data_IF_748488203572
#
_entry.id   IF_748488203572
#
_cell.length_a   1.000
_cell.length_b   1.000
_cell.length_c   1.000
_cell.angle_alpha   90.00
_cell.angle_beta   90.00
_cell.angle_gamma   90.00
#
_symmetry.space_group_name_H-M   'P 1'
#
loop_
_entity.id
_entity.type
_entity.pdbx_description
1 polymer ?
#
# COMPACT_ATOMS: atom_id res chain seq x y z
N UNK A 1 -3.90 -31.98 -36.51
CA UNK A 1 -4.48 -31.94 -35.82
C UNK A 1 -5.14 -31.27 -34.80
N UNK A 2 -3.85 -29.83 -34.87
CA UNK A 2 -3.63 -29.80 -32.75
C UNK A 2 -3.55 -28.34 -33.05
N UNK A 3 -4.17 -27.40 -33.52
CA UNK A 3 -4.56 -25.75 -33.38
C UNK A 3 -6.00 -24.87 -33.10
N UNK A 4 -7.22 -26.18 -33.07
CA UNK A 4 -8.35 -25.55 -32.65
C UNK A 4 -8.58 -25.36 -31.15
N UNK A 5 -7.73 -25.96 -30.16
CA UNK A 5 -7.58 -25.65 -28.75
C UNK A 5 -7.38 -24.79 -28.02
N UNK A 6 -6.28 -24.39 -28.50
CA UNK A 6 -5.50 -22.79 -28.39
C UNK A 6 -6.41 -21.42 -28.70
N UNK A 7 -6.80 -21.23 -29.35
CA UNK A 7 -7.25 -20.09 -29.33
C UNK A 7 -8.27 -19.62 -28.87
N UNK A 8 -9.03 -20.30 -27.90
CA UNK A 8 -10.42 -19.87 -27.51
C UNK A 8 -10.30 -19.32 -25.88
N UNK A 9 -8.92 -19.84 -25.41
CA UNK A 9 -8.18 -19.22 -24.36
C UNK A 9 -7.37 -17.82 -24.63
N UNK A 10 -7.06 -17.70 -25.75
CA UNK A 10 -6.48 -16.37 -26.11
C UNK A 10 -7.63 -15.12 -26.44
N UNK A 11 -9.08 -15.91 -26.83
CA UNK A 11 -10.11 -14.54 -27.14
C UNK A 11 -10.59 -14.39 -25.94
N UNK A 12 -11.05 -14.92 -24.91
CA UNK A 12 -11.76 -14.61 -23.92
C UNK A 12 -10.25 -13.88 -22.99
N UNK A 13 -9.43 -14.23 -23.00
CA UNK A 13 -8.13 -13.29 -22.16
C UNK A 13 -8.50 -11.88 -22.83
N UNK A 14 -8.24 -11.77 -24.29
CA UNK A 14 -8.32 -10.14 -24.24
C UNK A 14 -9.34 -9.33 -24.41
N UNK A 15 -10.79 -10.13 -24.26
CA UNK A 15 -12.39 -9.46 -24.75
C UNK A 15 -12.12 -8.84 -22.17
N UNK A 16 -11.38 -10.21 -21.82
CA UNK A 16 -11.94 -9.62 -20.39
C UNK A 16 -10.42 -8.75 -20.16
N UNK A 17 -9.59 -8.35 -20.68
CA UNK A 17 -8.04 -7.48 -20.95
C UNK A 17 -8.77 -6.45 -21.50
N UNK A 18 -9.58 -6.31 -22.50
CA UNK A 18 -10.53 -5.09 -23.24
C UNK A 18 -11.19 -4.13 -22.09
N UNK A 19 -12.21 -5.09 -21.38
CA UNK A 19 -13.08 -5.13 -20.42
C UNK A 19 -12.04 -4.25 -18.98
N UNK A 20 -11.30 -4.71 -18.50
CA UNK A 20 -10.25 -4.38 -17.37
C UNK A 20 -9.42 -3.14 -17.84
N UNK A 21 -9.08 -2.72 -18.33
CA UNK A 21 -8.12 -1.99 -19.09
C UNK A 21 -8.57 -0.78 -18.90
N UNK A 22 -8.19 0.09 -17.94
CA UNK A 22 -8.22 1.27 -17.30
C UNK A 22 -7.52 2.16 -18.12
N UNK A 23 -8.40 2.77 -19.37
CA UNK A 23 -8.05 3.52 -20.72
C UNK A 23 -7.26 4.83 -19.99
N UNK A 24 -7.67 5.41 -18.81
CA UNK A 24 -6.91 6.67 -18.11
C UNK A 24 -6.02 6.34 -17.21
N UNK A 25 -4.93 7.44 -18.06
CA UNK A 25 -3.40 7.14 -17.54
C UNK A 25 -3.73 7.70 -16.37
N UNK A 26 -4.31 9.05 -15.75
CA UNK A 26 -4.23 9.79 -14.72
C UNK A 26 -4.41 8.40 -13.36
N UNK A 27 -6.52 7.93 -13.63
CA UNK A 27 -6.38 7.32 -12.42
C UNK A 27 -5.61 6.44 -12.73
N UNK A 28 -5.12 5.42 -13.88
CA UNK A 28 -3.99 4.20 -13.18
C UNK A 28 -2.57 4.64 -12.35
N UNK A 29 -2.36 5.78 -11.85
CA UNK A 29 -1.50 6.79 -12.10
C UNK A 29 -1.77 7.07 -10.22
N UNK A 30 -3.30 7.29 -10.04
CA UNK A 30 -3.62 7.35 -8.82
C UNK A 30 -3.85 5.98 -8.19
N UNK A 31 -4.29 5.02 -8.35
CA UNK A 31 -4.34 3.83 -7.80
C UNK A 31 -3.22 2.67 -7.24
N UNK A 32 -2.31 3.55 -8.72
CA UNK A 32 -1.06 3.09 -8.17
C UNK A 32 -0.05 3.70 -6.64
N UNK A 33 -0.43 4.81 -6.95
CA UNK A 33 0.04 6.15 -5.71
C UNK A 33 -0.71 5.21 -4.51
N UNK A 34 -2.25 5.01 -4.04
CA UNK A 34 -2.57 4.52 -3.43
C UNK A 34 -2.61 2.88 -2.71
N UNK A 35 -1.82 2.19 -3.91
CA UNK A 35 -1.18 0.84 -3.29
C UNK A 35 -0.40 0.85 -2.61
N UNK A 36 0.63 1.64 -3.22
CA UNK A 36 2.14 1.90 -2.61
C UNK A 36 2.37 2.72 -1.37
N UNK A 37 1.09 3.53 -0.79
CA UNK A 37 1.03 4.47 0.32
C UNK A 37 0.40 3.04 1.29
N UNK A 38 -0.21 2.79 0.40
CA UNK A 38 -0.98 1.55 1.53
C UNK A 38 0.00 0.45 1.56
N UNK A 39 0.28 -0.57 0.94
CA UNK A 39 1.63 -1.25 1.58
C UNK A 39 2.93 -0.69 2.18
N UNK A 40 3.09 0.32 2.26
CA UNK A 40 4.65 1.35 2.52
C UNK A 40 3.49 1.26 4.35
N UNK A 41 2.58 1.87 4.40
CA UNK A 41 1.94 2.67 5.83
C UNK A 41 1.75 0.75 6.53
N UNK A 42 1.13 -0.30 5.68
CA UNK A 42 0.83 -1.57 6.34
C UNK A 42 1.87 -2.14 6.79
N UNK A 43 2.71 -2.16 6.37
CA UNK A 43 4.13 -2.62 7.09
C UNK A 43 4.92 -1.57 8.17
N UNK A 44 5.18 -0.67 7.38
CA UNK A 44 5.70 0.18 8.93
C UNK A 44 4.84 0.76 10.24
N UNK A 45 3.72 0.96 9.95
CA UNK A 45 2.51 1.10 11.74
C UNK A 45 2.15 -0.40 11.71
N UNK A 46 2.17 -1.38 11.21
CA UNK A 46 1.87 -2.43 11.38
C UNK A 46 2.84 -2.99 12.30
N UNK A 47 4.58 -2.93 12.11
CA UNK A 47 5.55 -3.07 12.74
C UNK A 47 5.52 -2.25 14.12
N UNK A 48 5.12 -1.24 14.47
CA UNK A 48 4.96 0.16 14.97
C UNK A 48 3.98 -0.44 16.26
N UNK A 49 2.67 -1.09 15.91
CA UNK A 49 1.60 -1.71 16.56
C UNK A 49 2.29 -2.80 17.48
N UNK A 50 2.69 -3.34 16.59
CA UNK A 50 3.37 -5.01 17.14
C UNK A 50 3.86 -4.38 18.25
N UNK A 51 5.12 -3.66 18.22
CA UNK A 51 6.06 -2.94 19.33
C UNK A 51 4.79 -2.65 20.27
N UNK A 52 4.21 -1.57 20.24
CA UNK A 52 3.40 -0.90 21.20
C UNK A 52 2.76 -1.73 22.02
N UNK A 53 1.99 -2.66 21.30
CA UNK A 53 0.57 -3.47 21.79
C UNK A 53 1.36 -4.99 22.95
N UNK A 54 2.56 -5.01 22.41
CA UNK A 54 3.67 -6.52 23.30
C UNK A 54 4.39 -5.91 24.19
N UNK A 55 3.98 -4.94 24.75
CA UNK A 55 4.61 -4.13 25.64
C UNK A 55 6.25 -4.12 25.60
N UNK A 56 6.86 -3.52 24.54
CA UNK A 56 8.35 -3.98 23.83
C UNK A 56 8.84 -5.01 24.00
N UNK A 57 8.59 -5.86 24.57
CA UNK A 57 8.24 -7.91 24.38
C UNK A 57 8.47 -8.20 23.05
N UNK A 58 7.85 -8.07 22.31
CA UNK A 58 7.71 -8.32 20.23
C UNK A 58 7.90 -7.16 19.72
N UNK A 59 9.06 -6.71 18.83
CA UNK A 59 9.56 -6.12 18.20
C UNK A 59 10.84 -4.86 18.72
N UNK A 60 11.93 -4.69 18.21
CA UNK A 60 13.05 -3.94 18.47
C UNK A 60 12.49 -2.36 17.38
N UNK A 61 13.42 -1.43 18.08
CA UNK A 61 13.24 0.13 16.82
C UNK A 61 14.02 -0.46 15.71
N UNK A 62 15.13 -1.74 15.62
CA UNK A 62 15.75 -2.06 14.57
C UNK A 62 14.57 -2.89 13.50
N UNK A 63 13.98 -3.63 14.04
CA UNK A 63 12.73 -4.10 13.34
C UNK A 63 11.51 -3.35 12.25
N UNK A 64 11.12 -2.36 13.67
CA UNK A 64 10.43 -0.75 12.70
C UNK A 64 11.24 -0.18 11.74
N UNK A 65 12.87 -0.40 11.63
CA UNK A 65 13.41 0.04 10.36
C UNK A 65 13.62 -0.35 9.79
N UNK A 66 13.35 -1.84 9.88
CA UNK A 66 13.54 -3.22 8.58
C UNK A 66 12.09 -3.29 7.70
N UNK A 67 11.09 -3.16 8.92
CA UNK A 67 9.53 -2.89 8.14
C UNK A 67 9.50 -1.77 6.85
N UNK A 68 9.90 -0.31 7.07
CA UNK A 68 9.65 0.56 6.88
C UNK A 68 10.53 0.62 5.50
N UNK A 69 12.17 0.08 5.62
CA UNK A 69 13.20 -0.27 4.33
C UNK A 69 12.27 -0.93 3.51
N UNK A 70 12.09 -2.25 3.81
CA UNK A 70 11.47 -3.10 3.03
C UNK A 70 9.66 -3.09 2.45
N UNK A 71 9.08 -2.22 3.01
CA UNK A 71 7.86 -1.61 2.96
C UNK A 71 7.89 -0.86 1.51
N UNK A 72 9.04 0.42 1.88
CA UNK A 72 9.12 1.42 0.39
C UNK A 72 9.83 0.46 -0.29
N UNK A 73 10.79 -0.42 -0.33
CA UNK A 73 11.11 -1.32 -1.70
C UNK A 73 10.42 -2.05 -2.07
N UNK A 74 8.88 -2.69 -1.46
CA UNK A 74 7.84 -3.35 -2.06
C UNK A 74 7.01 -2.47 -2.76
N UNK A 75 6.27 -1.05 -2.46
CA UNK A 75 5.98 -0.35 -2.87
C UNK A 75 6.15 0.57 -4.18
N UNK A 76 7.82 0.85 -4.06
CA UNK A 76 8.81 0.97 -4.93
C UNK A 76 8.42 -0.16 -6.33
N UNK A 77 8.58 -1.22 -6.31
CA UNK A 77 8.27 -2.54 -7.34
C UNK A 77 7.17 -2.54 -7.65
N UNK A 78 6.01 -2.71 -6.92
CA UNK A 78 4.62 -2.71 -7.12
C UNK A 78 4.08 -0.91 -8.56
N UNK A 79 4.78 0.31 -7.71
CA UNK A 79 4.33 0.98 -8.74
C UNK A 79 4.78 2.44 -9.65
N UNK A 80 6.54 1.63 -9.19
CA UNK A 80 7.58 2.01 -10.11
C UNK A 80 7.04 2.28 -11.47
N UNK A 81 6.58 1.38 -12.15
CA UNK A 81 6.62 1.17 -14.06
C UNK A 81 4.60 2.08 -14.45
N UNK A 82 3.82 2.61 -13.26
CA UNK A 82 2.99 2.93 -13.05
C UNK A 82 3.07 4.38 -13.03
N UNK A 83 3.54 5.14 -11.68
CA UNK A 83 3.29 5.95 -11.39
C UNK A 83 4.33 6.62 -11.07
N UNK A 84 5.43 6.49 -11.53
CA UNK A 84 6.88 6.64 -11.43
C UNK A 84 7.46 6.56 -9.55
N UNK A 85 6.38 5.64 -8.44
CA UNK A 85 6.63 5.80 -7.21
C UNK A 85 6.91 7.01 -6.07
N UNK A 86 5.93 7.95 -6.53
CA UNK A 86 6.58 8.80 -5.50
C UNK A 86 6.10 8.36 -4.03
N UNK A 87 4.65 7.85 -3.87
CA UNK A 87 3.93 7.04 -2.98
C UNK A 87 4.09 8.06 -1.38
N UNK A 88 4.51 9.35 -1.72
CA UNK A 88 5.02 10.36 -0.85
C UNK A 88 4.65 11.97 -1.69
N UNK A 89 3.45 12.90 -0.93
CA UNK A 89 3.23 14.02 -0.82
C UNK A 89 4.58 14.80 -1.17
N UNK A 90 5.72 14.81 0.02
CA UNK A 90 7.48 15.89 -0.62
C UNK A 90 7.76 15.32 -1.56
N UNK A 91 7.51 13.79 -1.99
CA UNK A 91 8.32 13.55 -3.01
C UNK A 91 7.61 13.73 -4.60
N UNK A 92 6.38 14.09 -4.79
CA UNK A 92 5.18 14.43 -5.81
C UNK A 92 5.68 15.88 -6.15
N UNK A 93 5.88 16.91 -4.81
CA UNK A 93 5.99 18.45 -4.73
C UNK A 93 7.17 18.55 -5.34
N UNK A 94 7.96 17.54 -4.95
CA UNK A 94 9.88 17.80 -5.16
C UNK A 94 9.73 17.47 -6.54
N UNK A 95 9.28 16.49 -7.21
CA UNK A 95 8.95 16.02 -8.88
C UNK A 95 8.25 17.25 -9.57
N UNK A 96 7.96 17.94 -9.23
CA UNK A 96 6.73 18.55 -9.47
C UNK A 96 7.59 20.20 -9.37
N UNK A 97 8.68 20.59 -8.91
CA UNK A 97 9.40 21.29 -9.16
C UNK A 97 10.88 21.13 -10.21
N UNK A 98 10.72 19.93 -9.74
CA UNK A 98 11.90 19.23 -10.57
C UNK A 98 11.09 19.29 -12.47
N UNK A 99 10.27 19.47 -12.39
CA UNK A 99 9.81 19.52 -13.90
C UNK A 99 8.92 18.20 -14.27
N UNK A 100 9.09 17.62 -13.58
CA UNK A 100 9.03 15.86 -13.68
C UNK A 100 7.28 15.35 -14.10
N UNK A 101 6.88 16.46 -12.97
CA UNK A 101 5.23 16.07 -12.74
C UNK A 101 4.31 17.40 -13.27
N UNK A 102 3.51 17.19 -13.34
CA UNK A 102 2.47 18.45 -14.25
C UNK A 102 1.89 18.88 -12.95
N UNK A 103 2.22 20.38 -12.44
CA UNK A 103 1.24 20.91 -11.46
C UNK A 103 -0.31 20.68 -11.32
N UNK A 104 -1.06 20.14 -11.77
CA UNK A 104 -2.32 20.34 -12.13
C UNK A 104 -2.46 18.42 -11.69
N UNK A 105 -1.66 17.35 -11.78
CA UNK A 105 -1.71 16.18 -10.96
C UNK A 105 -2.01 16.20 -9.65
N UNK A 106 -0.46 17.01 -9.26
CA UNK A 106 0.07 17.38 -7.82
C UNK A 106 -1.54 17.15 -6.68
N UNK A 107 -2.60 17.73 -6.88
CA UNK A 107 -3.26 17.63 -5.83
C UNK A 107 -3.92 16.27 -6.41
N UNK A 108 -4.58 15.66 -7.36
CA UNK A 108 -4.71 14.20 -7.54
C UNK A 108 -4.03 13.28 -7.00
N UNK A 109 -2.37 13.52 -6.30
CA UNK A 109 -1.34 12.41 -6.33
C UNK A 109 -1.32 12.23 -4.79
N UNK A 110 -1.39 13.39 -4.72
CA UNK A 110 -1.95 13.75 -2.48
C UNK A 110 -2.88 13.07 -1.97
N UNK A 111 -4.05 13.38 -2.86
CA UNK A 111 -5.96 12.69 -2.39
C UNK A 111 -5.47 11.20 -2.25
N UNK A 112 -4.72 10.99 -3.57
CA UNK A 112 -5.18 9.38 -3.21
C UNK A 112 -3.80 8.71 -2.33
N UNK A 113 -2.63 9.21 -2.25
CA UNK A 113 -1.63 8.89 -1.03
C UNK A 113 -2.57 9.13 0.49
N UNK A 114 -2.92 10.62 0.56
CA UNK A 114 -3.93 10.60 1.95
C UNK A 114 -4.65 9.55 2.10
N UNK A 115 -5.78 9.24 0.89
CA UNK A 115 -6.79 8.40 1.21
C UNK A 115 -6.05 6.66 1.01
N UNK A 116 -5.03 6.54 0.58
CA UNK A 116 -4.22 5.06 0.87
C UNK A 116 -3.72 4.86 2.39
N UNK A 117 -2.96 6.17 2.63
CA UNK A 117 -2.42 6.07 4.06
C UNK A 117 -3.89 5.57 5.29
N UNK A 118 -4.76 6.83 5.23
CA UNK A 118 -6.39 6.43 5.47
C UNK A 118 -6.58 5.14 5.63
N UNK A 119 -6.50 4.53 4.59
CA UNK A 119 -7.17 2.86 4.52
C UNK A 119 -5.99 2.14 4.90
N UNK A 120 -5.31 2.26 5.44
CA UNK A 120 -3.57 1.62 5.91
C UNK A 120 -4.05 1.73 7.21
N UNK A 121 -4.34 2.84 7.81
CA UNK A 121 -4.11 2.99 9.10
C UNK A 121 -5.59 2.09 9.47
N UNK A 122 -6.70 1.77 9.14
CA UNK A 122 -8.15 1.60 9.33
C UNK A 122 -7.73 0.06 9.18
N UNK A 123 -7.05 -0.07 8.40
CA UNK A 123 -7.13 -1.97 8.39
C UNK A 123 -5.97 -2.77 9.39
N UNK A 124 -5.22 -1.52 9.67
CA UNK A 124 -4.05 -1.99 11.16
C UNK A 124 -4.74 -2.13 12.34
N UNK A 125 -5.32 -0.90 12.46
CA UNK A 125 -6.43 -1.02 13.36
C UNK A 125 -7.35 -2.05 13.32
N UNK A 126 -7.93 -2.47 12.46
CA UNK A 126 -8.89 -3.77 12.12
C UNK A 126 -8.15 -5.10 12.37
N UNK A 127 -6.81 -5.11 12.37
CA UNK A 127 -6.23 -6.30 12.76
C UNK A 127 -5.81 -6.45 13.76
N UNK A 128 -5.88 -5.56 14.69
CA UNK A 128 -5.10 -5.14 15.99
C UNK A 128 -6.41 -4.86 16.80
N UNK A 129 -7.83 -4.98 16.48
CA UNK A 129 -8.75 -4.51 17.05
C UNK A 129 -9.39 -5.74 17.97
N UNK A 130 -8.86 -7.02 17.83
CA UNK A 130 -9.30 -8.50 18.43
C UNK A 130 -8.26 -8.25 20.06
N UNK A 131 -6.92 -7.91 19.25
CA UNK A 131 -6.03 -7.79 20.60
C UNK A 131 -6.29 -6.81 21.25
N UNK A 132 -6.70 -6.10 21.31
CA UNK A 132 -6.99 -4.61 22.44
C UNK A 132 -8.18 -5.15 22.92
N UNK A 133 -9.17 -5.87 22.47
CA UNK A 133 -9.88 -6.18 23.24
C UNK A 133 -9.64 -7.78 24.06
N UNK A 134 -8.82 -8.35 24.11
CA UNK A 134 -8.04 -9.54 24.61
C UNK A 134 -7.78 -9.03 25.49
N UNK A 135 -6.35 -7.77 25.22
CA UNK A 135 -5.99 -7.29 26.68
C UNK A 135 -6.51 -6.35 27.80
N UNK A 136 -7.93 -6.06 27.01
CA UNK A 136 -9.14 -5.89 28.21
C UNK A 136 -9.84 -7.09 28.93
N UNK A 137 -9.78 -7.80 28.33
CA UNK A 137 -10.79 -8.81 29.09
C UNK A 137 -9.70 -9.80 29.53
N UNK A 138 -9.54 -9.69 30.88
CA UNK A 138 -9.21 -10.66 32.25
C UNK A 138 -7.80 -12.09 32.42
N UNK A 139 -7.10 -11.17 31.13
CA UNK A 139 -5.82 -12.23 31.49
C UNK A 139 -4.78 -11.30 32.18
N UNK A 140 -5.36 -9.86 32.51
CA UNK A 140 -4.06 -9.12 32.83
C UNK A 140 -4.23 -9.28 34.48
N UNK A 141 -4.81 -10.27 34.92
CA UNK A 141 -5.18 -9.89 36.50
C UNK A 141 -4.20 -11.25 36.76
N UNK A 142 -4.66 -12.30 35.61
CA UNK A 142 -3.67 -13.61 36.46
C UNK A 142 -1.75 -13.72 36.07
N UNK A 143 -1.37 -12.59 35.13
CA UNK A 143 -0.18 -12.66 35.07
C UNK A 143 0.76 -11.66 36.15
N UNK A 144 0.54 -11.37 37.05
CA UNK A 144 1.06 -10.30 38.11
C UNK A 144 0.87 -11.16 39.47
#
# INVERSE_FOLDING_TARGET
>A
MLNSAATGNISWRKKVSSLVRIENVLLREMLAEFLGTFILLVFGNGAVAQKVLSRDTLGTTLSINWAYGFGVTMAVYVTGKVSGAHINPAVSVAQCAFGNLPLYKLPCYIFSQVFGGFVSGAAVYSIYYGLRHCTTSWYYICCY
#
